data_IF_685026449053
#
_entry.id   IF_685026449053
#
_cell.length_a   1.000
_cell.length_b   1.000
_cell.length_c   1.000
_cell.angle_alpha   90.00
_cell.angle_beta   90.00
_cell.angle_gamma   90.00
#
_symmetry.space_group_name_H-M   'P 1'
#
loop_
_entity.id
_entity.type
_entity.pdbx_description
1 polymer ?
#
# COMPACT_ATOMS: atom_id res chain seq x y z
N UNK A 1 58.49 -25.28 -6.44
CA UNK A 1 57.19 -26.16 -6.14
C UNK A 1 56.15 -24.71 -5.69
N UNK A 2 55.26 -24.57 -6.42
CA UNK A 2 54.14 -23.60 -6.22
C UNK A 2 53.73 -23.79 -4.67
N UNK A 3 52.99 -22.76 -3.90
CA UNK A 3 51.81 -23.11 -3.17
C UNK A 3 50.64 -22.42 -3.60
N UNK A 4 49.18 -23.01 -3.98
CA UNK A 4 48.07 -21.99 -4.50
C UNK A 4 47.53 -21.60 -3.08
N UNK A 5 47.04 -20.26 -2.40
CA UNK A 5 45.72 -19.23 -2.84
C UNK A 5 44.86 -20.45 -1.93
N UNK A 6 44.53 -19.31 -0.77
CA UNK A 6 42.71 -19.41 -0.06
C UNK A 6 42.59 -18.26 0.68
N UNK A 7 42.30 -17.30 -0.21
CA UNK A 7 41.71 -16.06 -0.02
C UNK A 7 40.13 -16.53 0.20
N UNK A 8 39.95 -16.14 1.50
CA UNK A 8 38.27 -16.65 0.97
C UNK A 8 37.72 -14.66 0.90
N UNK A 9 36.43 -14.99 0.19
CA UNK A 9 36.00 -13.80 -0.09
C UNK A 9 35.57 -12.59 1.04
N UNK A 10 35.73 -11.60 1.18
CA UNK A 10 35.58 -10.48 2.39
C UNK A 10 33.87 -10.26 2.16
N UNK A 11 33.12 -10.88 2.84
CA UNK A 11 31.65 -10.27 2.46
C UNK A 11 31.52 -8.41 2.60
N UNK A 12 31.55 -8.27 1.49
CA UNK A 12 31.51 -6.57 1.26
C UNK A 12 30.36 -6.40 1.86
N UNK A 13 30.20 -5.56 3.58
CA UNK A 13 29.17 -4.80 4.03
C UNK A 13 28.78 -3.63 3.04
N UNK A 14 27.62 -3.94 2.59
CA UNK A 14 26.74 -3.00 1.54
C UNK A 14 26.65 -1.50 2.16
N UNK A 15 27.18 -0.43 1.70
CA UNK A 15 27.17 0.79 2.73
C UNK A 15 25.22 1.79 2.98
N UNK A 16 25.50 1.52 4.09
CA UNK A 16 24.26 2.40 4.67
C UNK A 16 24.37 3.48 4.37
N UNK A 17 25.22 4.33 3.39
CA UNK A 17 24.63 5.77 2.84
C UNK A 17 23.83 5.61 2.38
N UNK A 18 23.25 4.67 0.88
CA UNK A 18 22.54 5.08 0.15
C UNK A 18 20.83 4.85 0.21
N UNK A 19 20.22 4.95 1.78
CA UNK A 19 18.81 4.54 2.08
C UNK A 19 18.75 5.91 2.43
N UNK A 20 19.15 6.67 3.60
CA UNK A 20 19.53 7.57 3.79
C UNK A 20 19.33 8.74 2.86
N UNK A 21 20.56 8.43 1.47
CA UNK A 21 20.36 9.67 0.59
C UNK A 21 18.55 9.14 0.33
N UNK A 22 18.04 8.23 -0.20
CA UNK A 22 16.97 7.55 -0.77
C UNK A 22 15.88 8.74 -0.16
N UNK A 23 15.88 8.91 1.37
CA UNK A 23 14.98 9.33 2.38
C UNK A 23 15.24 11.00 1.81
N UNK A 24 16.14 11.58 1.73
CA UNK A 24 16.82 12.90 1.39
C UNK A 24 16.07 13.31 0.14
N UNK A 25 16.35 12.42 -1.39
CA UNK A 25 15.82 12.75 -2.24
C UNK A 25 14.13 12.64 -1.98
N UNK A 26 13.65 11.72 -1.31
CA UNK A 26 12.02 11.60 -1.09
C UNK A 26 11.53 13.55 -0.47
N UNK A 27 12.83 13.35 0.88
CA UNK A 27 11.94 15.04 1.25
C UNK A 27 12.22 16.13 0.30
N UNK A 28 12.92 16.10 -0.39
CA UNK A 28 13.35 17.66 -1.58
C UNK A 28 11.91 17.69 -2.46
N UNK A 29 11.21 16.28 -2.55
CA UNK A 29 9.59 16.80 -3.61
C UNK A 29 8.82 18.02 -2.80
N UNK A 30 8.48 18.54 -4.09
CA UNK A 30 7.70 19.70 -3.70
C UNK A 30 6.57 19.19 -2.72
N UNK A 31 5.86 18.22 -2.62
CA UNK A 31 4.79 18.18 -2.05
C UNK A 31 5.03 17.44 -0.55
N UNK A 32 6.03 17.09 -0.36
CA UNK A 32 7.00 16.65 1.11
C UNK A 32 7.82 17.62 1.97
N UNK A 33 7.68 18.58 0.85
CA UNK A 33 8.10 20.23 1.89
C UNK A 33 6.71 21.01 2.53
N UNK A 34 5.64 20.59 2.36
CA UNK A 34 4.51 20.53 2.99
C UNK A 34 3.94 19.38 4.27
N UNK A 35 2.95 19.89 5.06
CA UNK A 35 2.50 18.87 6.22
C UNK A 35 1.74 18.24 5.61
N UNK A 36 1.47 17.03 5.61
CA UNK A 36 0.30 16.02 4.51
C UNK A 36 -0.99 16.76 5.11
N UNK A 37 -1.14 16.98 6.38
CA UNK A 37 -2.79 16.81 6.83
C UNK A 37 -3.07 18.36 7.09
N UNK A 38 -2.24 19.63 7.27
CA UNK A 38 -2.57 20.85 7.43
C UNK A 38 -1.81 21.91 6.44
N UNK A 39 -1.11 21.23 5.93
CA UNK A 39 0.17 21.73 4.67
C UNK A 39 1.08 23.44 5.40
N UNK A 40 1.43 23.15 6.56
CA UNK A 40 2.25 24.15 7.13
C UNK A 40 3.54 23.26 6.25
N UNK A 41 4.47 24.36 6.16
CA UNK A 41 5.89 24.15 5.83
C UNK A 41 6.61 23.92 6.58
N UNK A 42 8.25 22.81 5.59
CA UNK A 42 8.67 22.43 6.59
C UNK A 42 9.02 21.44 8.15
N UNK A 43 7.93 20.19 7.59
CA UNK A 43 7.99 18.98 8.36
C UNK A 43 8.88 18.37 8.73
N UNK A 44 9.09 18.17 10.15
CA UNK A 44 9.95 17.37 10.94
C UNK A 44 9.57 15.93 10.93
N UNK A 45 8.27 15.39 11.39
CA UNK A 45 8.19 14.16 11.50
C UNK A 45 8.03 13.47 10.06
N UNK A 46 7.58 12.40 10.36
CA UNK A 46 6.81 11.43 9.46
C UNK A 46 6.39 10.44 9.78
N UNK A 47 5.44 9.24 9.13
CA UNK A 47 4.90 8.35 9.40
C UNK A 47 5.05 7.23 8.57
N UNK A 48 6.72 6.44 8.74
CA UNK A 48 7.46 5.63 8.20
C UNK A 48 6.26 4.71 7.31
N UNK A 49 5.19 3.96 7.77
CA UNK A 49 4.18 3.06 7.26
C UNK A 49 2.96 3.69 6.25
N UNK A 50 2.46 5.27 6.68
CA UNK A 50 1.51 5.73 6.41
C UNK A 50 2.52 6.32 4.57
N UNK A 51 3.75 6.61 4.71
CA UNK A 51 4.33 7.18 3.75
C UNK A 51 4.28 8.95 3.63
N UNK A 52 3.59 9.68 4.92
CA UNK A 52 3.35 10.85 5.09
C UNK A 52 4.72 11.82 5.70
N UNK A 53 4.54 12.87 5.37
CA UNK A 53 5.93 13.78 6.17
C UNK A 53 5.06 15.15 7.11
N UNK A 54 4.98 15.35 8.45
CA UNK A 54 4.19 16.03 9.23
C UNK A 54 4.86 16.84 10.17
N UNK A 55 3.92 17.98 10.26
CA UNK A 55 4.67 19.20 10.86
C UNK A 55 4.66 18.81 12.56
N UNK A 56 4.85 19.21 13.51
CA UNK A 56 5.02 18.90 14.97
C UNK A 56 3.67 18.60 15.77
N UNK A 57 2.45 19.76 15.42
CA UNK A 57 1.17 18.91 15.87
C UNK A 57 0.45 17.97 15.18
N UNK A 58 0.77 18.04 13.96
CA UNK A 58 -0.04 16.50 12.94
C UNK A 58 0.74 15.39 13.85
N UNK A 59 2.05 15.78 14.17
CA UNK A 59 2.49 13.94 14.29
C UNK A 59 1.70 13.62 15.77
N UNK A 60 2.10 14.95 16.59
CA UNK A 60 1.24 14.39 18.09
C UNK A 60 -0.23 14.07 17.55
N UNK A 61 -0.75 14.31 16.96
CA UNK A 61 -1.98 13.59 16.75
C UNK A 61 -1.87 12.18 16.11
N UNK A 62 -0.84 11.92 14.92
CA UNK A 62 -0.55 10.42 14.86
C UNK A 62 0.19 10.10 15.64
N UNK A 63 0.62 10.26 16.81
CA UNK A 63 1.42 9.35 17.96
C UNK A 63 -0.25 9.03 19.00
N UNK A 64 -1.29 9.81 18.82
CA UNK A 64 -1.87 9.50 19.58
C UNK A 64 -2.77 8.55 18.80
N UNK A 65 -2.91 8.27 17.90
CA UNK A 65 -3.51 7.21 16.84
C UNK A 65 -2.83 5.93 17.64
N UNK A 66 -1.90 5.69 17.91
CA UNK A 66 -1.37 4.55 18.46
C UNK A 66 -0.26 3.71 17.01
N UNK A 67 0.42 2.60 17.51
CA UNK A 67 1.69 2.10 16.46
C UNK A 67 0.97 1.60 15.26
N UNK A 68 -0.05 1.10 15.70
CA UNK A 68 -1.16 -0.06 14.55
C UNK A 68 -1.75 1.08 13.80
N UNK A 69 -2.07 2.15 13.95
CA UNK A 69 -1.98 3.29 12.36
C UNK A 69 -1.27 3.77 12.13
N UNK A 70 -0.29 4.46 13.05
CA UNK A 70 1.18 5.32 12.48
C UNK A 70 1.96 5.31 13.00
N UNK A 71 2.89 5.09 12.53
CA UNK A 71 4.75 4.82 12.85
C UNK A 71 5.04 5.92 12.88
N UNK A 72 5.49 7.15 14.06
CA UNK A 72 5.95 8.18 13.92
C UNK A 72 7.15 8.57 14.25
N UNK A 73 8.03 8.95 13.31
CA UNK A 73 9.48 9.21 13.47
C UNK A 73 9.81 10.69 13.25
N UNK A 74 11.23 11.44 13.84
CA UNK A 74 11.78 12.31 13.10
C UNK A 74 12.57 12.03 12.66
N UNK A 75 12.50 13.29 11.81
CA UNK A 75 13.47 13.16 10.33
C UNK A 75 14.81 13.60 11.14
N UNK A 76 14.93 14.02 12.03
CA UNK A 76 16.52 14.43 12.31
C UNK A 76 17.12 13.69 13.77
N UNK A 77 16.17 13.50 14.52
CA UNK A 77 15.92 12.82 16.17
C UNK A 77 16.24 11.52 16.07
N UNK A 78 15.56 10.85 15.54
CA UNK A 78 15.30 9.20 15.51
C UNK A 78 16.08 8.82 14.22
N UNK A 79 16.56 7.51 15.08
CA UNK A 79 17.08 6.39 13.88
C UNK A 79 16.03 5.61 12.94
N UNK A 80 16.56 5.65 11.61
CA UNK A 80 15.46 5.09 10.87
C UNK A 80 15.87 3.98 10.54
N UNK A 81 15.11 2.64 10.72
CA UNK A 81 15.73 1.65 10.00
C UNK A 81 15.46 1.56 8.62
N UNK A 82 16.28 0.17 8.06
CA UNK A 82 16.21 0.29 6.63
C UNK A 82 15.18 -0.01 5.93
N UNK A 83 13.72 -1.03 6.64
CA UNK A 83 12.79 -0.97 6.31
C UNK A 83 11.33 -0.23 6.75
N UNK A 84 12.33 1.27 7.38
CA UNK A 84 11.13 2.33 7.40
C UNK A 84 11.33 3.17 6.35
N UNK A 85 12.76 3.19 6.01
CA UNK A 85 13.19 4.06 4.73
C UNK A 85 12.26 3.70 3.75
N UNK A 86 12.52 2.22 3.06
CA UNK A 86 11.79 1.31 1.90
C UNK A 86 10.42 1.41 2.41
N UNK A 87 9.81 1.60 3.41
CA UNK A 87 8.35 1.99 3.59
C UNK A 87 7.51 3.07 2.51
N UNK A 88 8.75 4.37 3.60
CA UNK A 88 8.61 5.69 2.82
C UNK A 88 8.61 5.72 1.64
N UNK A 89 9.55 5.18 0.90
CA UNK A 89 9.53 4.41 -0.76
C UNK A 89 9.44 4.48 -1.33
N UNK A 90 8.80 3.04 -0.90
CA UNK A 90 7.32 2.46 -1.42
C UNK A 90 6.07 3.25 -1.43
N UNK A 91 5.32 3.69 -0.51
CA UNK A 91 4.60 4.61 -0.41
C UNK A 91 4.68 5.87 -1.53
N UNK A 92 5.82 6.68 -1.66
CA UNK A 92 6.02 7.51 -2.31
C UNK A 92 5.64 9.03 -1.78
N UNK A 93 5.12 9.04 -0.83
CA UNK A 93 5.19 10.29 -0.14
C UNK A 93 3.95 11.21 0.05
N UNK A 94 3.65 12.41 0.79
CA UNK A 94 2.64 13.25 0.74
C UNK A 94 1.73 13.18 -0.68
N UNK A 95 2.33 12.93 -1.81
CA UNK A 95 1.46 13.51 -3.22
C UNK A 95 0.78 12.08 -3.25
N UNK A 96 1.29 10.78 -3.24
CA UNK A 96 0.32 9.28 -3.18
C UNK A 96 -0.56 9.13 -1.91
N UNK A 97 0.13 9.56 -0.66
CA UNK A 97 -0.82 9.22 0.05
C UNK A 97 -2.07 9.99 0.45
N UNK A 98 -1.50 10.99 -0.31
CA UNK A 98 -3.45 11.91 -0.42
C UNK A 98 -4.39 11.61 -1.33
N UNK A 99 -3.84 11.13 -2.66
CA UNK A 99 -4.23 10.72 -3.65
C UNK A 99 -5.08 9.58 -3.22
N UNK A 100 -4.75 9.03 -2.17
CA UNK A 100 -5.42 7.68 -1.35
C UNK A 100 -6.46 8.28 -0.21
N UNK A 101 -6.21 9.13 0.74
CA UNK A 101 -6.14 9.06 2.11
C UNK A 101 -7.57 10.37 1.77
N UNK A 102 -7.56 11.09 0.65
CA UNK A 102 -8.34 12.15 0.56
C UNK A 102 -8.97 12.33 -0.96
N UNK A 103 -9.26 10.88 -1.84
CA UNK A 103 -9.71 10.67 -2.84
C UNK A 103 -10.85 10.99 -2.99
N UNK A 104 -11.86 11.18 -2.08
CA UNK A 104 -13.01 11.66 -1.82
C UNK A 104 -13.61 12.79 -0.73
N UNK A 105 -11.94 13.68 -0.02
CA UNK A 105 -12.34 14.44 0.18
C UNK A 105 -13.91 15.78 -0.23
N UNK A 106 -14.54 16.01 0.94
CA UNK A 106 -15.79 16.65 1.03
C UNK A 106 -14.97 18.10 0.24
N UNK A 107 -15.75 19.34 -0.27
CA UNK A 107 -15.64 20.22 -0.54
C UNK A 107 -15.76 21.26 0.28
N UNK A 108 -17.15 20.86 1.28
CA UNK A 108 -17.61 21.69 2.87
C UNK A 108 -16.90 21.27 4.03
N UNK A 109 -15.75 20.12 3.68
CA UNK A 109 -15.04 20.07 5.22
C UNK A 109 -13.40 20.13 4.21
N UNK A 110 -12.51 20.87 4.30
CA UNK A 110 -11.36 21.12 3.47
C UNK A 110 -10.27 20.58 4.70
N UNK A 111 -9.22 20.56 4.12
CA UNK A 111 -7.95 20.28 5.38
C UNK A 111 -7.74 21.47 6.24
N UNK A 112 -7.40 20.98 7.14
CA UNK A 112 -7.08 21.59 8.34
C UNK A 112 -6.00 22.78 7.44
N UNK A 113 -5.96 23.98 8.10
CA UNK A 113 -4.82 25.25 7.54
C UNK A 113 -3.47 24.69 8.77
N UNK A 114 -2.57 25.80 8.83
CA UNK A 114 -1.04 25.81 9.62
C UNK A 114 -2.06 26.46 11.36
N UNK A 115 -2.99 26.93 10.89
CA UNK A 115 -3.46 27.49 12.31
C UNK A 115 -4.62 27.09 13.19
N UNK A 116 -5.22 26.32 12.20
CA UNK A 116 -6.48 25.84 12.76
C UNK A 116 -6.18 25.26 13.79
N UNK A 117 -6.92 25.05 14.72
CA UNK A 117 -7.38 24.38 16.44
C UNK A 117 -7.29 23.07 16.47
N UNK A 118 -6.42 22.70 17.65
CA UNK A 118 -6.10 21.17 17.42
C UNK A 118 -7.11 20.04 17.33
N UNK A 119 -8.34 20.73 17.95
CA UNK A 119 -9.41 19.76 18.20
C UNK A 119 -9.86 19.93 16.52
N UNK A 120 -9.70 21.06 15.35
CA UNK A 120 -10.00 20.59 13.56
C UNK A 120 -9.53 19.33 13.00
N UNK A 121 -7.66 19.96 13.74
CA UNK A 121 -7.07 18.99 13.61
C UNK A 121 -7.11 17.07 13.77
N UNK A 122 -7.32 17.34 15.40
CA UNK A 122 -7.71 15.80 15.77
C UNK A 122 -8.74 15.36 14.89
N UNK A 123 -9.97 15.48 14.82
CA UNK A 123 -10.76 15.17 13.94
C UNK A 123 -10.74 14.91 12.57
N UNK A 124 -10.00 15.62 11.54
CA UNK A 124 -9.95 15.34 10.52
C UNK A 124 -8.64 14.08 9.87
N UNK A 125 -7.49 14.54 10.98
CA UNK A 125 -6.87 13.35 10.85
C UNK A 125 -7.29 11.63 11.65
N UNK A 126 -8.18 11.62 12.41
CA UNK A 126 -9.01 10.54 12.27
C UNK A 126 -9.83 10.19 11.24
N UNK A 127 -10.54 10.87 10.93
CA UNK A 127 -11.53 10.89 9.76
C UNK A 127 -10.38 10.03 8.70
N UNK A 128 -9.21 10.89 8.66
CA UNK A 128 -8.68 10.27 7.21
C UNK A 128 -7.74 8.63 7.40
N UNK A 129 -7.12 9.02 8.86
CA UNK A 129 -6.61 7.73 8.59
C UNK A 129 -7.01 6.58 9.48
N UNK A 130 -7.83 6.95 10.69
CA UNK A 130 -8.67 5.47 11.51
C UNK A 130 -9.77 5.21 11.21
N UNK A 131 -11.07 6.10 10.64
CA UNK A 131 -12.21 6.20 10.20
C UNK A 131 -12.05 5.96 8.72
N UNK A 132 -11.07 6.73 8.14
CA UNK A 132 -10.91 6.42 6.41
C UNK A 132 -11.61 6.96 5.67
N UNK A 133 -12.87 7.59 5.95
CA UNK A 133 -13.93 8.25 5.61
C UNK A 133 -13.62 8.88 3.94
N UNK A 134 -12.87 9.01 3.61
CA UNK A 134 -12.01 9.97 2.75
C UNK A 134 -11.71 8.72 1.64
N UNK A 135 -12.10 7.86 1.61
CA UNK A 135 -11.07 6.56 0.30
C UNK A 135 -12.84 6.17 -0.14
N UNK A 136 -11.84 5.68 -1.55
CA UNK A 136 -13.15 5.04 -2.06
C UNK A 136 -13.82 3.99 -0.91
N UNK A 137 -14.83 3.44 -1.43
CA UNK A 137 -15.93 2.63 -0.63
C UNK A 137 -15.22 1.24 -1.01
N UNK A 138 -14.52 0.64 -1.96
CA UNK A 138 -13.90 -0.53 -2.29
C UNK A 138 -13.03 -0.32 -1.75
N UNK A 139 -11.91 0.84 -0.89
CA UNK A 139 -10.56 0.52 -0.40
C UNK A 139 -10.92 0.47 1.36
N UNK A 140 -12.11 0.94 1.60
CA UNK A 140 -12.13 0.97 3.34
C UNK A 140 -11.89 -0.56 3.84
N UNK A 141 -10.64 -0.45 4.64
CA UNK A 141 -10.29 -1.76 5.56
C UNK A 141 -11.01 -1.52 6.41
N UNK A 142 -12.54 -1.94 7.04
CA UNK A 142 -13.17 -2.01 7.95
C UNK A 142 -12.81 -2.96 8.65
N UNK A 143 -11.97 -2.51 9.86
CA UNK A 143 -11.02 -3.24 10.79
C UNK A 143 -11.76 -3.55 11.91
N UNK A 144 -13.27 -3.71 11.75
CA UNK A 144 -14.31 -3.80 12.52
C UNK A 144 -15.47 -4.72 12.08
N UNK A 145 -15.02 -6.11 11.94
CA UNK A 145 -16.04 -7.29 11.56
C UNK A 145 -16.48 -7.34 13.30
N UNK A 146 -17.27 -6.36 14.11
CA UNK A 146 -18.33 -6.73 15.02
C UNK A 146 -19.29 -7.87 14.91
N UNK A 147 -19.08 -9.34 15.22
CA UNK A 147 -20.21 -9.87 15.02
C UNK A 147 -21.57 -9.71 15.06
N UNK A 148 -22.49 -9.05 14.13
CA UNK A 148 -24.03 -9.33 14.64
C UNK A 148 -24.40 -9.61 13.18
N UNK A 149 -24.90 -10.96 13.53
CA UNK A 149 -25.17 -11.95 12.69
C UNK A 149 -26.78 -11.35 12.73
N UNK A 150 -27.09 -11.20 11.90
CA UNK A 150 -28.80 -11.32 11.70
C UNK A 150 -28.86 -12.27 11.06
N UNK A 151 -29.62 -13.25 12.17
CA UNK A 151 -30.05 -14.88 11.87
C UNK A 151 -31.32 -14.04 10.87
N UNK A 152 -31.48 -15.18 9.47
CA UNK A 152 -32.85 -15.25 9.19
C UNK A 152 -32.41 -15.84 7.49
N UNK A 153 -32.29 -17.27 6.84
CA UNK A 153 -33.55 -18.09 7.44
C UNK A 153 -33.25 -19.55 7.21
N UNK A 154 -33.79 -20.30 7.96
CA UNK A 154 -34.01 -21.83 7.49
C UNK A 154 -34.13 -22.15 6.20
N UNK A 155 -33.34 -23.21 5.60
CA UNK A 155 -33.35 -25.03 5.42
C UNK A 155 -33.05 -25.57 4.74
N UNK A 156 -32.70 -26.51 4.26
CA UNK A 156 -32.97 -27.93 4.91
C UNK A 156 -31.72 -29.20 4.60
N UNK A 157 -32.23 -30.47 5.61
CA UNK A 157 -30.69 -31.43 5.83
C UNK A 157 -30.44 -32.47 4.49
N UNK A 158 -29.11 -32.81 4.66
CA UNK A 158 -29.46 -34.28 4.53
C UNK A 158 -27.88 -35.13 4.92
N UNK A 159 -28.23 -35.72 5.90
CA UNK A 159 -27.20 -36.83 6.87
C UNK A 159 -26.50 -37.82 5.67
N UNK A 160 -25.55 -38.45 5.73
CA UNK A 160 -24.83 -39.71 5.21
C UNK A 160 -23.52 -39.49 6.23
N UNK A 161 -23.26 -40.71 7.23
CA UNK A 161 -22.36 -41.39 7.53
C UNK A 161 -21.58 -42.23 6.79
N UNK A 162 -19.96 -41.45 7.22
CA UNK A 162 -19.19 -42.30 6.98
C UNK A 162 -18.80 -44.11 6.10
N UNK A 163 -17.58 -43.28 4.93
CA UNK A 163 -16.67 -44.76 5.02
C UNK A 163 -15.91 -44.64 3.91
N UNK A 164 -15.32 -44.90 4.78
CA UNK A 164 -13.18 -45.32 3.72
C UNK A 164 -12.37 -44.09 3.40
N UNK A 165 -11.30 -44.45 4.36
CA UNK A 165 -10.22 -43.57 4.52
C UNK A 165 -9.29 -43.83 2.66
N UNK A 166 -8.45 -42.69 2.35
CA UNK A 166 -7.12 -42.44 1.99
C UNK A 166 -6.85 -40.68 1.38
N UNK A 167 -5.43 -40.66 1.78
CA UNK A 167 -5.01 -39.57 1.84
C UNK A 167 -5.30 -38.22 1.70
N UNK A 168 -5.70 -37.60 2.31
CA UNK A 168 -5.54 -35.82 2.64
C UNK A 168 -4.47 -35.32 3.11
N UNK A 169 -3.22 -34.44 2.73
CA UNK A 169 -2.49 -33.95 3.64
C UNK A 169 -2.93 -32.42 4.42
N UNK A 170 -2.04 -32.81 5.37
CA UNK A 170 -2.33 -31.28 6.24
C UNK A 170 -2.36 -29.94 5.68
N UNK A 171 -3.05 -29.73 4.88
CA UNK A 171 -3.42 -28.26 4.71
C UNK A 171 -4.73 -27.50 4.69
N UNK A 172 -4.79 -27.21 5.54
CA UNK A 172 -6.42 -25.69 5.61
C UNK A 172 -6.25 -24.83 6.43
N UNK A 173 -4.71 -24.44 6.41
CA UNK A 173 -4.41 -23.12 7.31
C UNK A 173 -3.86 -22.07 6.90
N UNK A 174 -3.62 -22.49 5.06
CA UNK A 174 -2.72 -21.32 4.88
C UNK A 174 -3.38 -19.86 4.24
N UNK A 175 -4.75 -20.07 3.93
CA UNK A 175 -5.63 -19.17 3.09
C UNK A 175 -6.32 -18.17 4.18
N UNK A 176 -6.14 -16.80 4.13
CA UNK A 176 -6.85 -15.98 4.23
C UNK A 176 -7.93 -15.80 3.55
N UNK A 177 -8.37 -15.19 1.94
CA UNK A 177 -9.47 -15.15 1.59
C UNK A 177 -8.86 -15.28 -0.09
N UNK A 178 -10.17 -14.49 -0.68
CA UNK A 178 -9.83 -14.18 -1.93
C UNK A 178 -10.25 -12.82 -2.38
N UNK A 179 -9.09 -12.04 -3.24
CA UNK A 179 -8.84 -10.94 -3.50
C UNK A 179 -9.24 -10.87 -5.00
N UNK A 180 -10.80 -10.00 -5.25
CA UNK A 180 -11.02 -9.50 -6.69
C UNK A 180 -11.22 -8.24 -6.76
N UNK A 181 -9.93 -8.10 -7.96
CA UNK A 181 -9.27 -6.85 -8.70
C UNK A 181 -10.11 -6.15 -9.15
N UNK A 182 -10.65 -5.19 -9.72
CA UNK A 182 -11.15 -4.89 -11.29
C UNK A 182 -10.48 -4.19 -11.69
N UNK A 183 -9.64 -4.12 -12.97
CA UNK A 183 -9.25 -3.34 -13.28
C UNK A 183 -9.95 -2.88 -14.73
N UNK A 184 -10.33 -1.56 -14.44
CA UNK A 184 -11.06 -0.40 -15.18
C UNK A 184 -10.76 0.08 -16.51
N UNK A 185 -9.48 0.68 -16.29
CA UNK A 185 -8.44 1.42 -17.94
C UNK A 185 -7.29 1.97 -17.32
N UNK A 186 -6.51 1.54 -18.69
CA UNK A 186 -5.22 2.32 -18.67
C UNK A 186 -5.47 3.56 -19.51
N UNK A 187 -4.32 4.76 -18.88
CA UNK A 187 -4.71 6.23 -19.56
C UNK A 187 -3.14 6.79 -19.88
N UNK A 188 -2.65 7.00 -20.76
CA UNK A 188 -1.09 7.94 -21.19
C UNK A 188 0.21 7.25 -21.05
N UNK A 189 -0.57 5.52 -21.61
CA UNK A 189 0.48 4.68 -21.67
C UNK A 189 1.58 4.67 -22.79
N UNK A 190 2.98 4.67 -22.31
CA UNK A 190 4.22 4.90 -23.00
C UNK A 190 4.17 4.69 -24.33
N UNK A 191 4.04 5.27 -25.77
CA UNK A 191 4.56 4.82 -26.80
C UNK A 191 6.04 4.87 -26.93
N UNK A 192 6.16 3.23 -26.95
CA UNK A 192 7.84 3.49 -27.01
C UNK A 192 7.96 2.22 -28.15
N UNK A 193 7.26 2.29 -29.66
CA UNK A 193 7.32 1.97 -30.81
C UNK A 193 6.67 2.65 -31.47
N UNK A 194 7.05 2.77 -32.75
CA UNK A 194 7.26 3.61 -34.09
C UNK A 194 5.63 3.84 -34.44
N UNK A 195 3.85 3.69 -33.49
CA UNK A 195 2.72 4.28 -33.70
C UNK A 195 1.77 3.98 -32.48
N UNK A 196 1.96 2.40 -31.90
CA UNK A 196 1.11 1.95 -31.14
C UNK A 196 1.65 0.93 -30.26
N UNK A 197 0.97 1.22 -28.84
CA UNK A 197 1.66 -0.15 -28.18
C UNK A 197 0.58 -1.11 -27.65
N UNK A 198 0.16 -2.36 -27.30
CA UNK A 198 -0.65 -3.47 -27.22
C UNK A 198 -0.87 -3.64 -25.55
N UNK A 199 -1.84 -2.75 -24.61
CA UNK A 199 -1.10 -3.30 -23.53
C UNK A 199 -2.28 -3.84 -22.67
N UNK A 200 -1.64 -4.59 -21.91
CA UNK A 200 -2.14 -5.44 -20.37
C UNK A 200 -1.79 -5.38 -19.06
N UNK A 201 -2.26 -5.33 -18.49
CA UNK A 201 -1.99 -5.64 -16.61
C UNK A 201 -1.87 -7.00 -16.30
N UNK A 202 -0.83 -7.02 -15.24
CA UNK A 202 -0.54 -8.23 -14.94
C UNK A 202 -0.90 -7.95 -13.34
N UNK A 203 -1.43 -8.55 -12.80
CA UNK A 203 -1.51 -8.49 -10.91
C UNK A 203 -0.46 -9.76 -10.65
N UNK A 204 0.32 -9.72 -9.36
CA UNK A 204 1.13 -10.01 -8.45
C UNK A 204 1.02 -10.32 -7.52
N UNK A 205 0.57 -11.50 -6.66
CA UNK A 205 0.63 -11.86 -4.82
C UNK A 205 1.85 -13.25 -4.41
N UNK A 206 2.65 -12.75 -4.25
CA UNK A 206 4.06 -14.00 -4.29
C UNK A 206 3.94 -14.49 -5.22
N UNK A 207 3.46 -15.84 -5.78
CA UNK A 207 3.44 -16.73 -6.65
C UNK A 207 2.64 -16.61 -7.65
N UNK A 208 1.85 -15.94 -7.17
CA UNK A 208 0.28 -15.82 -8.34
C UNK A 208 0.53 -15.07 -8.85
N UNK A 209 -0.08 -14.80 -10.20
CA UNK A 209 -0.40 -14.08 -11.35
C UNK A 209 -1.09 -13.99 -11.97
N UNK A 210 -2.05 -12.86 -12.64
CA UNK A 210 -3.45 -12.82 -12.97
C UNK A 210 -3.09 -11.72 -14.30
N UNK A 211 -4.02 -12.12 -15.17
CA UNK A 211 -3.51 -10.99 -16.50
C UNK A 211 -5.04 -11.02 -17.27
N UNK A 212 -5.09 -9.46 -17.01
CA UNK A 212 -6.02 -8.68 -18.75
C UNK A 212 -5.98 -9.31 -19.84
N UNK A 213 -7.09 -9.02 -20.39
CA UNK A 213 -7.04 -9.49 -22.17
C UNK A 213 -5.55 -7.97 -22.43
N UNK A 214 -5.36 -8.39 -23.68
CA UNK A 214 -4.41 -7.58 -24.19
C UNK A 214 -5.35 -6.64 -25.04
N UNK A 215 -5.31 -5.50 -25.30
CA UNK A 215 -5.85 -4.15 -25.73
C UNK A 215 -5.02 -4.13 -26.81
N UNK A 216 -5.74 -4.26 -28.28
CA UNK A 216 -4.77 -4.08 -29.40
C UNK A 216 -4.45 -2.35 -29.90
N UNK A 217 -3.02 -1.87 -29.47
CA UNK A 217 -3.02 -0.40 -30.15
C UNK A 217 -3.58 0.80 -29.54
N UNK A 218 -3.92 0.50 -28.31
CA UNK A 218 -5.07 1.55 -27.15
C UNK A 218 -3.75 2.09 -26.41
N UNK A 219 -3.60 3.29 -26.03
CA UNK A 219 -2.85 3.78 -25.14
C UNK A 219 -3.78 4.45 -23.83
N UNK A 220 -5.38 4.30 -24.21
CA UNK A 220 -5.83 3.97 -23.20
C UNK A 220 -7.25 2.83 -22.96
N UNK A 221 -6.45 1.83 -22.76
CA UNK A 221 -7.69 1.10 -22.42
C UNK A 221 -8.28 0.40 -21.41
N UNK A 222 -9.47 0.32 -22.02
CA UNK A 222 -10.69 0.12 -21.36
C UNK A 222 -10.82 -1.43 -21.13
N UNK A 223 -10.70 -2.32 -19.89
CA UNK A 223 -10.69 -3.76 -19.79
C UNK A 223 -12.25 -4.38 -19.06
N UNK A 224 -12.27 -3.34 -17.94
CA UNK A 224 -13.61 -3.55 -17.00
C UNK A 224 -13.62 -4.82 -16.73
N UNK A 225 -12.12 -5.44 -16.58
CA UNK A 225 -12.45 -7.12 -15.96
C UNK A 225 -11.84 -7.73 -14.30
N UNK A 226 -12.41 -8.56 -14.00
CA UNK A 226 -12.02 -9.05 -12.63
C UNK A 226 -11.08 -9.99 -12.50
N UNK A 227 -9.92 -9.51 -12.30
CA UNK A 227 -8.98 -10.83 -11.75
C UNK A 227 -8.97 -10.73 -10.14
N UNK A 228 -8.78 -12.66 -10.06
CA UNK A 228 -9.11 -12.89 -9.08
C UNK A 228 -7.60 -13.74 -8.01
N UNK A 229 -6.98 -13.42 -6.87
CA UNK A 229 -6.01 -13.49 -6.47
C UNK A 229 -6.19 -14.29 -5.19
N UNK A 230 -5.38 -16.18 -5.02
CA UNK A 230 -6.10 -15.95 -3.72
C UNK A 230 -5.07 -15.40 -2.71
N UNK A 231 -5.34 -15.22 -1.32
CA UNK A 231 -4.40 -14.09 -0.22
C UNK A 231 -4.08 -15.14 0.57
N UNK A 232 -2.68 -15.94 0.70
CA UNK A 232 -2.50 -17.09 1.65
C UNK A 232 -2.05 -15.59 2.73
N UNK A 233 -1.30 -16.66 4.17
CA UNK A 233 -1.67 -15.79 5.15
C UNK A 233 -0.25 -15.40 4.98
N UNK A 234 1.16 -15.57 4.57
CA UNK A 234 2.13 -15.45 4.92
C UNK A 234 2.22 -14.28 3.20
N UNK A 235 1.67 -13.12 2.85
CA UNK A 235 1.26 -12.44 1.67
C UNK A 235 2.49 -11.42 1.87
N UNK A 236 3.23 -11.14 0.52
CA UNK A 236 4.09 -10.27 0.31
C UNK A 236 3.35 -8.78 -0.48
N UNK A 237 3.34 -7.91 -0.62
CA UNK A 237 3.03 -6.83 -1.03
C UNK A 237 2.48 -6.99 -2.57
N UNK A 238 0.95 -6.79 -3.06
CA UNK A 238 0.61 -6.74 -4.37
C UNK A 238 0.92 -6.25 -5.25
N UNK A 239 1.79 -6.45 -6.50
CA UNK A 239 2.42 -5.81 -7.28
C UNK A 239 1.62 -6.16 -8.77
N UNK A 240 1.61 -4.66 -9.33
CA UNK A 240 1.25 -4.26 -10.39
C UNK A 240 2.01 -4.40 -11.40
N UNK A 241 2.16 -4.52 -12.78
CA UNK A 241 2.59 -4.67 -13.75
C UNK A 241 1.89 -4.04 -14.76
N UNK A 242 2.29 -3.13 -15.51
CA UNK A 242 1.78 -2.86 -16.60
C UNK A 242 3.00 -3.38 -18.04
N UNK A 243 2.51 -4.36 -18.43
CA UNK A 243 3.44 -5.31 -19.42
C UNK A 243 2.67 -4.73 -20.94
N UNK A 244 3.66 -4.65 -22.32
CA UNK A 244 3.44 -4.66 -23.68
C UNK A 244 4.11 -5.85 -24.17
N UNK A 245 2.64 -6.14 -25.41
CA UNK A 245 3.68 -7.21 -25.62
C UNK A 245 4.21 -6.45 -27.66
N UNK A 246 5.72 -6.87 -28.52
CA UNK A 246 5.64 -6.36 -29.38
C UNK A 246 5.39 -7.16 -30.28
#
# INVERSE_FOLDING_TARGET
MSAANRSQPIKLNRPVVGKARKLKDLMLKSDNRVCADCSAPDPKWASSNIGVFLCLKCGDVHRALGQDISNVLSLTLDDWSDSDIDSMIEVGGNSYANSIYEAFLPKDHPKPKPDSPMEYRTKFIRAKYETQDFLKPSLRISSKAGLESTNSLNSVDNSFSSTSRKHAPEDTREFVGQLNVTVVKGSGLAVRDMLTSDPYVVLSLGEQKAQTTVKASDLNPVWNEVLNLSVPRNYGPLKLFSTEIS
#
